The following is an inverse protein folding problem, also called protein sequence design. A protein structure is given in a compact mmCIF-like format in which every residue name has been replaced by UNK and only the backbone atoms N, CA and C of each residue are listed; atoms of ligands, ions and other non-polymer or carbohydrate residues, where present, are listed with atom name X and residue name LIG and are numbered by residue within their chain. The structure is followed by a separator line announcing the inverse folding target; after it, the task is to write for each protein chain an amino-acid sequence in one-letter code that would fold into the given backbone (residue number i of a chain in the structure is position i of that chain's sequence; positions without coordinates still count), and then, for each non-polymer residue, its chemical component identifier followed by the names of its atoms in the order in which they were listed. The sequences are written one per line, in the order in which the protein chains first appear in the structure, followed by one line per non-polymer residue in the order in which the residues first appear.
data_IF_458679915863
#
_entry.id   IF_458679915863
#
_cell.length_a   1.000
_cell.length_b   1.000
_cell.length_c   1.000
_cell.angle_alpha   90.00
_cell.angle_beta   90.00
_cell.angle_gamma   90.00
#
_symmetry.space_group_name_H-M   'P 1'
#
loop_
_entity.id
_entity.type
_entity.pdbx_description
1 polymer ?
#
# COMPACT_ATOMS: atom_id res chain seq x y z
N UNK A 1 -31.29 -4.88 -21.77
CA UNK A 1 -31.33 -2.71 -21.21
C UNK A 1 -30.69 -2.65 -19.95
N UNK A 2 -29.53 -3.26 -20.01
CA UNK A 2 -28.79 -2.98 -18.38
C UNK A 2 -28.78 -1.42 -18.41
N UNK A 3 -29.75 -0.54 -17.09
CA UNK A 3 -29.34 0.41 -16.50
C UNK A 3 -28.23 0.91 -16.11
N UNK A 4 -27.47 1.70 -17.10
CA UNK A 4 -25.58 2.17 -16.77
C UNK A 4 -25.80 2.91 -15.21
N UNK A 5 -25.94 2.70 -14.44
CA UNK A 5 -26.11 3.42 -13.01
C UNK A 5 -24.60 3.76 -13.10
N UNK A 6 -25.21 5.14 -13.41
CA UNK A 6 -24.61 6.26 -13.02
C UNK A 6 -23.21 6.26 -12.09
N UNK A 7 -22.15 6.62 -11.96
CA UNK A 7 -21.43 6.38 -10.83
C UNK A 7 -21.68 7.41 -10.13
N UNK A 8 -21.91 7.51 -8.66
CA UNK A 8 -21.62 7.77 -7.76
C UNK A 8 -21.09 9.28 -7.36
N UNK A 9 -21.82 10.47 -7.49
CA UNK A 9 -21.01 11.85 -7.51
C UNK A 9 -20.17 11.68 -6.66
N UNK A 10 -18.67 12.02 -6.35
CA UNK A 10 -17.93 12.03 -5.37
C UNK A 10 -18.52 13.07 -4.26
N UNK A 11 -18.78 13.07 -3.20
CA UNK A 11 -19.14 13.87 -2.01
C UNK A 11 -17.58 14.84 -2.19
N UNK A 12 -17.86 16.55 -1.48
CA UNK A 12 -16.95 16.90 -1.10
C UNK A 12 -15.90 16.26 -0.08
N UNK A 13 -14.47 16.47 -0.40
CA UNK A 13 -13.39 15.69 0.54
C UNK A 13 -13.87 16.60 2.28
N UNK A 14 -13.83 16.07 2.73
CA UNK A 14 -12.90 16.71 4.24
C UNK A 14 -11.43 16.31 4.19
N UNK A 15 -10.68 17.04 4.49
CA UNK A 15 -9.52 16.65 4.82
C UNK A 15 -8.95 17.34 6.23
N UNK A 16 -8.47 16.61 7.08
CA UNK A 16 -7.87 15.91 8.22
C UNK A 16 -6.02 16.07 8.35
N UNK A 17 -5.30 17.14 8.94
CA UNK A 17 -4.57 16.84 9.34
C UNK A 17 -3.86 16.24 10.72
N UNK A 18 -3.32 15.10 10.54
CA UNK A 18 -3.51 14.76 11.87
C UNK A 18 -1.69 14.02 12.32
N UNK A 19 -1.83 14.86 13.65
CA UNK A 19 0.32 15.14 13.93
C UNK A 19 0.13 13.64 14.85
N UNK A 20 1.44 12.80 14.59
CA UNK A 20 1.21 11.84 14.98
C UNK A 20 2.41 11.87 16.21
N UNK A 21 2.90 10.69 16.85
CA UNK A 21 3.67 10.82 18.07
C UNK A 21 4.56 11.53 18.09
N UNK A 22 5.72 11.41 17.08
CA UNK A 22 6.78 12.30 16.89
C UNK A 22 6.84 13.87 15.73
N UNK A 23 5.84 13.81 16.05
CA UNK A 23 5.28 15.23 15.39
C UNK A 23 5.00 15.30 13.72
N UNK A 24 5.09 14.22 13.29
CA UNK A 24 5.22 13.80 11.59
C UNK A 24 3.77 14.49 11.81
N UNK A 25 3.43 15.28 10.82
CA UNK A 25 2.03 15.48 10.03
C UNK A 25 1.47 13.97 8.89
N UNK A 26 0.53 13.34 8.97
CA UNK A 26 -0.08 12.47 8.36
C UNK A 26 -1.49 13.09 7.61
N UNK A 27 -2.25 12.71 6.70
CA UNK A 27 -3.76 13.54 6.36
C UNK A 27 -4.73 12.13 6.21
N UNK A 28 -5.55 12.25 6.51
CA UNK A 28 -7.07 11.38 6.33
C UNK A 28 -7.43 12.64 5.37
N UNK A 29 -8.19 11.93 4.21
CA UNK A 29 -9.04 12.67 3.39
C UNK A 29 -10.18 11.71 3.31
N UNK A 30 -11.61 12.03 4.24
CA UNK A 30 -12.75 11.80 4.32
C UNK A 30 -14.06 11.92 2.90
N UNK A 31 -14.39 10.98 2.32
CA UNK A 31 -15.89 11.03 1.73
C UNK A 31 -16.91 10.47 1.98
N UNK A 32 -17.69 11.18 2.32
CA UNK A 32 -19.19 10.96 3.66
C UNK A 32 -20.12 10.27 2.20
N UNK A 33 -20.27 9.20 2.44
CA UNK A 33 -21.49 8.47 0.98
C UNK A 33 -22.37 8.23 1.68
N UNK A 34 -22.06 7.32 3.26
CA UNK A 34 -23.29 6.79 4.07
C UNK A 34 -22.94 6.64 5.28
N UNK A 35 -23.70 6.06 5.91
CA UNK A 35 -23.41 5.34 7.46
C UNK A 35 -23.08 4.19 7.84
N UNK A 36 -22.46 3.57 6.98
CA UNK A 36 -22.46 1.73 7.08
C UNK A 36 -21.06 1.42 7.98
N UNK A 37 -20.36 2.60 8.17
CA UNK A 37 -19.09 2.40 8.89
C UNK A 37 -18.18 2.77 8.30
N UNK A 38 -16.87 3.58 8.80
CA UNK A 38 -15.78 3.91 8.61
C UNK A 38 -14.86 2.76 7.80
N UNK A 39 -14.63 3.22 6.44
CA UNK A 39 -13.25 2.47 6.33
C UNK A 39 -12.42 2.92 6.07
N UNK A 40 -10.74 2.48 6.33
CA UNK A 40 -9.27 3.21 6.09
C UNK A 40 -8.54 2.74 5.22
N UNK A 41 -8.36 3.63 4.03
CA UNK A 41 -7.68 2.91 2.68
C UNK A 41 -6.20 3.48 3.23
N UNK A 42 -5.19 2.63 2.83
CA UNK A 42 -3.90 3.46 2.95
C UNK A 42 -3.25 2.90 1.54
N UNK A 43 -2.47 3.00 0.77
CA UNK A 43 -1.75 3.03 -0.28
C UNK A 43 -0.31 2.11 -0.33
N UNK A 44 0.11 2.18 -1.39
CA UNK A 44 1.58 1.34 -1.19
C UNK A 44 2.50 2.51 -0.68
N UNK A 45 3.79 1.69 -0.59
CA UNK A 45 4.90 2.73 -0.35
C UNK A 45 5.32 3.77 -1.29
N UNK A 46 5.30 5.53 -1.26
CA UNK A 46 5.43 6.36 -2.04
C UNK A 46 4.66 6.64 -3.17
N UNK A 47 2.90 6.11 -2.41
CA UNK A 47 1.39 6.35 -3.16
C UNK A 47 0.76 7.29 -2.49
N UNK A 48 0.29 8.49 -2.98
CA UNK A 48 -0.45 8.87 -2.25
C UNK A 48 -1.90 8.66 -2.29
N UNK A 49 -2.43 8.18 -1.23
CA UNK A 49 -3.83 7.78 -1.00
C UNK A 49 -4.91 8.08 -2.02
N UNK A 50 -5.13 8.92 -2.78
CA UNK A 50 -6.05 9.40 -4.19
C UNK A 50 -5.61 8.54 -5.20
N UNK A 51 -4.72 8.00 -4.98
CA UNK A 51 -4.89 6.50 -5.89
C UNK A 51 -5.87 5.58 -6.23
N UNK A 52 -6.46 5.19 -5.10
CA UNK A 52 -7.93 4.84 -4.98
C UNK A 52 -9.11 6.05 -5.57
N UNK A 53 -8.63 6.91 -5.81
CA UNK A 53 -9.93 8.20 -5.82
C UNK A 53 -9.72 8.39 -7.43
N UNK A 54 -9.13 7.80 -8.44
CA UNK A 54 -8.42 8.33 -9.65
C UNK A 54 -10.12 8.39 -10.87
N UNK A 55 -9.74 9.52 -12.05
CA UNK A 55 -10.73 9.88 -12.40
C UNK A 55 -10.58 9.37 -13.88
N UNK A 56 -9.55 8.45 -14.18
CA UNK A 56 -8.81 7.28 -15.36
C UNK A 56 -9.50 6.42 -15.57
N UNK A 57 -10.47 6.18 -14.96
CA UNK A 57 -11.37 4.80 -14.50
C UNK A 57 -13.05 5.10 -14.49
N UNK A 58 -13.91 4.26 -15.45
CA UNK A 58 -15.28 4.73 -14.99
C UNK A 58 -15.61 4.90 -13.87
N UNK A 59 -15.39 3.73 -12.98
CA UNK A 59 -15.67 3.70 -11.90
C UNK A 59 -14.29 3.66 -10.91
N UNK A 60 -14.05 4.37 -9.92
CA UNK A 60 -12.68 4.20 -9.01
C UNK A 60 -13.53 3.13 -7.31
N UNK A 61 -12.31 2.60 -6.92
CA UNK A 61 -12.95 1.99 -5.56
C UNK A 61 -13.18 2.92 -4.37
N UNK A 62 -13.12 4.45 -3.97
CA UNK A 62 -13.90 4.88 -3.02
C UNK A 62 -15.42 5.30 -3.74
N UNK A 63 -15.48 5.41 -4.93
CA UNK A 63 -17.27 5.41 -5.56
C UNK A 63 -17.37 4.46 -4.91
N UNK A 64 -17.37 2.99 -5.63
CA UNK A 64 -18.02 1.62 -5.38
C UNK A 64 -17.90 1.56 -3.91
N UNK A 65 -17.12 1.62 -2.63
CA UNK A 65 -17.27 1.70 -1.70
C UNK A 65 -18.56 2.42 -1.03
N UNK A 66 -18.48 3.26 -1.50
CA UNK A 66 -19.09 4.99 -1.02
C UNK A 66 -21.05 4.24 -1.56
N UNK A 67 -21.37 3.84 -3.21
CA UNK A 67 -22.38 2.90 -3.70
C UNK A 67 -23.18 2.35 -2.42
N UNK A 68 -21.88 1.16 -1.99
CA UNK A 68 -22.20 0.25 -1.26
C UNK A 68 -22.55 0.64 0.50
N UNK A 69 -22.46 2.06 0.79
CA UNK A 69 -22.76 3.06 1.64
C UNK A 69 -21.91 3.16 2.91
N UNK A 70 -20.61 2.84 2.42
CA UNK A 70 -19.36 3.47 3.43
C UNK A 70 -19.00 4.77 3.42
N UNK A 71 -18.58 5.12 4.85
CA UNK A 71 -17.86 6.65 4.92
C UNK A 71 -16.13 6.48 4.87
N UNK A 72 -15.59 6.64 3.52
CA UNK A 72 -14.32 6.39 3.04
C UNK A 72 -14.03 7.22 3.40
N UNK A 73 -12.13 6.98 4.06
CA UNK A 73 -11.04 7.78 4.36
C UNK A 73 -9.81 7.31 3.92
N UNK A 74 -9.36 7.87 3.00
CA UNK A 74 -7.99 7.87 2.53
C UNK A 74 -6.73 8.23 3.17
N UNK A 75 -6.35 7.55 3.62
CA UNK A 75 -4.63 7.56 4.63
C UNK A 75 -3.41 7.46 4.04
N UNK A 76 -2.78 9.26 3.78
CA UNK A 76 -1.66 9.05 3.55
C UNK A 76 -1.17 9.46 4.58
N UNK A 77 0.13 8.50 4.66
CA UNK A 77 0.94 8.03 5.78
C UNK A 77 1.77 8.41 5.68
N UNK A 78 3.31 8.99 6.38
CA UNK A 78 4.46 9.71 6.24
C UNK A 78 5.27 9.83 4.63
N UNK A 79 4.74 8.52 3.97
CA UNK A 79 5.74 8.26 2.55
C UNK A 79 5.00 9.31 1.85
N UNK A 80 3.41 8.96 1.77
CA UNK A 80 2.60 9.87 0.64
C UNK A 80 3.75 11.14 0.13
N UNK A 81 3.84 11.16 -1.50
CA UNK A 81 4.17 12.42 -1.96
C UNK A 81 3.58 13.90 -2.14
N UNK A 82 2.65 13.76 -1.20
CA UNK A 82 1.92 14.82 -1.15
C UNK A 82 1.90 15.32 0.48
N UNK A 83 3.08 14.47 0.80
CA UNK A 83 3.42 14.97 2.29
C UNK A 83 4.72 15.40 2.37
N UNK A 84 5.17 16.63 3.14
CA UNK A 84 6.91 16.79 3.52
C UNK A 84 7.26 15.20 4.64
N UNK A 85 6.52 14.58 5.30
CA UNK A 85 7.14 13.65 5.82
C UNK A 85 7.55 12.65 4.93
N UNK A 86 7.43 12.46 3.52
CA UNK A 86 8.16 11.78 2.44
C UNK A 86 9.47 12.30 2.02
N UNK A 87 10.16 13.50 2.53
CA UNK A 87 11.73 13.73 2.58
C UNK A 87 12.45 13.51 3.58
N UNK A 88 12.31 13.00 4.59
CA UNK A 88 12.74 12.65 6.30
C UNK A 88 13.05 11.35 5.97
N UNK A 89 14.00 11.08 6.61
CA UNK A 89 14.40 9.33 6.85
C UNK A 89 13.21 8.79 8.03
N UNK A 90 12.58 7.39 7.42
CA UNK A 90 11.64 6.57 8.54
C UNK A 90 11.77 5.54 7.94
N UNK A 91 11.30 4.38 8.62
CA UNK A 91 11.56 3.19 8.57
C UNK A 91 9.79 2.60 8.72
N UNK A 92 9.21 1.48 8.42
CA UNK A 92 8.32 0.71 8.34
C UNK A 92 7.58 0.94 9.53
N UNK A 93 8.76 0.80 10.48
CA UNK A 93 8.01 0.98 12.04
C UNK A 93 7.48 2.51 12.38
N UNK A 94 8.28 3.53 11.78
CA UNK A 94 7.69 4.59 12.02
C UNK A 94 5.71 4.42 11.89
N UNK A 95 5.76 3.93 10.11
CA UNK A 95 4.18 4.41 9.78
C UNK A 95 3.51 3.28 10.51
N UNK A 96 4.04 1.89 11.24
CA UNK A 96 3.44 1.20 11.73
C UNK A 96 3.15 1.53 13.14
N UNK A 97 3.97 2.05 14.21
CA UNK A 97 3.79 2.66 15.19
C UNK A 97 3.38 3.67 15.90
N UNK A 98 3.42 5.04 14.70
CA UNK A 98 2.88 6.18 14.74
C UNK A 98 1.68 6.34 14.13
N UNK A 99 1.83 6.34 12.77
CA UNK A 99 0.52 7.08 11.54
C UNK A 99 -0.48 5.91 11.62
N UNK A 100 -0.11 4.62 11.84
CA UNK A 100 -1.43 4.13 11.91
C UNK A 100 -2.31 4.47 13.39
N UNK A 101 -1.92 4.13 14.34
CA UNK A 101 -2.69 4.32 15.51
C UNK A 101 -3.25 5.56 15.79
N UNK A 102 -2.62 6.84 15.00
CA UNK A 102 -2.81 8.17 14.67
C UNK A 102 -4.02 8.20 13.87
N UNK A 103 -3.60 8.00 12.84
CA UNK A 103 -5.01 7.76 11.89
C UNK A 103 -6.44 6.97 12.23
N UNK A 104 -6.46 5.79 12.83
CA UNK A 104 -7.44 4.67 13.65
C UNK A 104 -7.56 5.86 14.29
N UNK A 105 -7.09 6.31 15.92
CA UNK A 105 -7.46 7.21 16.46
C UNK A 105 -8.65 8.63 15.97
N UNK A 106 -8.27 9.16 15.23
CA UNK A 106 -8.66 10.28 14.58
C UNK A 106 -9.98 9.91 13.82
N UNK A 107 -9.88 8.66 12.92
CA UNK A 107 -11.32 8.61 12.37
C UNK A 107 -12.23 8.39 13.46
N UNK A 108 -11.84 7.26 14.62
CA UNK A 108 -12.54 6.96 15.70
C UNK A 108 -13.29 8.21 16.75
N UNK A 109 -12.55 9.25 16.07
CA UNK A 109 -12.84 10.79 17.19
C UNK A 109 -14.15 11.43 16.36
N UNK A 110 -13.51 11.28 15.02
CA UNK A 110 -14.58 11.88 13.72
C UNK A 110 -16.01 11.31 13.67
N UNK A 111 -16.02 10.06 13.63
CA UNK A 111 -16.97 9.20 13.44
C UNK A 111 -18.09 8.99 14.82
N UNK A 112 -17.43 8.68 15.94
CA UNK A 112 -17.94 8.02 17.03
C UNK A 112 -17.93 6.80 17.27
N UNK A 113 -17.79 5.90 16.40
CA UNK A 113 -17.25 4.80 15.75
C UNK A 113 -16.20 3.71 17.16
N UNK A 114 -16.28 3.28 17.64
CA UNK A 114 -15.56 2.33 18.92
C UNK A 114 -14.17 1.35 17.91
N UNK A 115 -14.62 1.19 16.61
CA UNK A 115 -13.77 0.68 15.77
C UNK A 115 -14.15 0.82 14.31
N UNK A 116 -12.96 0.53 13.63
CA UNK A 116 -13.22 1.04 12.54
C UNK A 116 -12.46 -0.25 11.29
N UNK A 117 -13.20 -0.52 10.00
CA UNK A 117 -12.56 -1.10 9.11
C UNK A 117 -10.96 -0.26 8.29
N UNK A 118 -9.40 -1.11 8.21
CA UNK A 118 -8.92 -0.84 7.69
C UNK A 118 -8.74 -1.66 6.60
N UNK A 119 -8.20 -0.94 5.44
CA UNK A 119 -7.53 -1.95 4.48
C UNK A 119 -6.00 -0.95 3.96
N UNK A 120 -5.18 -2.06 4.04
CA UNK A 120 -3.16 -1.47 3.51
C UNK A 120 -3.30 -2.27 2.20
N UNK A 121 -2.52 -2.12 1.23
CA UNK A 121 -1.75 -2.11 0.29
C UNK A 121 -0.89 -2.38 0.41
N UNK A 122 0.38 -3.07 -0.23
CA UNK A 122 1.79 -2.97 -0.43
C UNK A 122 2.07 -2.61 1.07
N UNK A 123 2.97 -1.73 1.39
CA UNK A 123 3.11 -1.20 2.58
C UNK A 123 2.58 -0.82 3.22
N UNK A 124 1.31 -0.30 2.58
CA UNK A 124 0.15 -0.07 3.94
C UNK A 124 -0.49 -1.23 4.49
N UNK A 125 -0.44 -2.20 3.73
CA UNK A 125 -0.23 -3.90 4.53
C UNK A 125 0.37 -4.04 5.46
N UNK A 126 1.55 -4.60 5.13
CA UNK A 126 2.53 -4.56 6.01
C UNK A 126 3.00 -3.82 7.24
N UNK A 127 2.61 -2.05 7.20
CA UNK A 127 2.78 -1.19 7.79
C UNK A 127 1.09 -1.51 9.36
N UNK A 128 0.17 -2.46 8.60
CA UNK A 128 -0.98 -2.41 9.40
C UNK A 128 -0.66 -3.82 10.06
N UNK A 129 -0.02 -4.45 9.16
CA UNK A 129 0.39 -5.99 9.81
C UNK A 129 1.21 -5.43 11.32
N UNK A 130 2.04 -4.61 11.16
CA UNK A 130 3.04 -4.34 11.71
C UNK A 130 2.47 -3.86 13.33
N UNK A 131 1.04 -2.63 12.45
CA UNK A 131 0.77 -1.80 13.34
C UNK A 131 -0.38 -2.72 15.25
N UNK A 132 -1.04 -4.10 13.76
CA UNK A 132 -1.48 -5.29 14.85
C UNK A 132 -0.46 -5.40 15.60
N UNK A 133 0.26 -6.42 14.99
CA UNK A 133 1.34 -6.84 16.15
C UNK A 133 1.86 -6.19 17.16
N UNK A 134 2.24 -5.07 17.09
CA UNK A 134 2.54 -3.81 17.74
C UNK A 134 1.17 -3.63 18.92
N UNK A 135 0.30 -4.27 18.66
CA UNK A 135 -0.80 -4.35 19.91
C UNK A 135 -1.22 -3.04 19.73
N UNK A 136 -1.55 -1.80 18.51
CA UNK A 136 -2.93 -1.01 17.84
C UNK A 136 -4.16 -2.11 18.00
N UNK A 137 -5.42 -1.12 18.93
CA UNK A 137 -6.48 -1.12 19.11
C UNK A 137 -7.14 -0.36 18.08
N UNK A 138 -8.69 -0.51 18.06
CA UNK A 138 -9.74 0.16 17.22
C UNK A 138 -10.24 -0.47 15.97
N UNK A 139 -9.59 -1.76 15.60
CA UNK A 139 -9.90 -2.56 14.13
C UNK A 139 -10.89 -3.14 14.44
N UNK A 140 -12.31 -3.09 13.75
CA UNK A 140 -13.32 -4.19 13.34
C UNK A 140 -12.81 -5.27 12.33
N UNK A 141 -12.32 -4.72 11.50
CA UNK A 141 -11.67 -6.44 10.40
C UNK A 141 -10.37 -5.29 9.85
N UNK A 142 -9.51 -6.03 9.21
CA UNK A 142 -8.46 -5.74 8.80
C UNK A 142 -8.17 -6.41 7.23
N UNK A 143 -8.14 -5.52 6.10
CA UNK A 143 -7.61 -6.31 4.73
C UNK A 143 -6.30 -5.84 3.92
N UNK A 144 -5.63 -6.76 4.04
CA UNK A 144 -4.26 -6.88 3.64
C UNK A 144 -3.67 -7.05 2.00
N UNK A 145 -3.90 -6.26 1.41
CA UNK A 145 -3.66 -6.36 0.25
C UNK A 145 -2.02 -6.46 -0.26
N UNK A 146 -1.55 -7.73 -1.46
CA UNK A 146 -0.78 -7.75 -1.75
C UNK A 146 0.55 -7.98 -1.04
N UNK A 147 0.39 -7.86 0.35
CA UNK A 147 1.48 -7.61 1.57
C UNK A 147 1.06 -7.77 2.59
N UNK A 148 1.35 -8.43 3.87
CA UNK A 148 1.38 -8.86 4.59
C UNK A 148 2.68 -8.89 6.10
N UNK A 149 2.51 -9.79 6.25
CA UNK A 149 3.74 -10.12 7.71
C UNK A 149 4.95 -10.91 7.25
N UNK A 150 4.68 -11.18 5.65
CA UNK A 150 5.94 -12.15 5.12
C UNK A 150 6.73 -11.62 3.66
N UNK A 151 7.54 -10.45 3.55
CA UNK A 151 7.83 -10.22 2.18
C UNK A 151 8.54 -11.29 1.50
N UNK A 152 7.74 -11.77 0.77
CA UNK A 152 8.54 -12.83 -0.30
C UNK A 152 8.44 -11.70 -1.79
N UNK A 153 9.80 -11.66 -1.92
CA UNK A 153 9.42 -11.16 -3.87
C UNK A 153 10.00 -11.71 -4.28
N UNK A 154 10.16 -11.59 -6.05
CA UNK A 154 10.46 -11.79 -7.09
C UNK A 154 11.96 -12.67 -6.85
N UNK A 155 12.68 -13.22 -7.30
CA UNK A 155 13.78 -13.83 -7.02
C UNK A 155 15.23 -12.35 -7.63
N UNK A 156 14.79 -11.86 -8.61
CA UNK A 156 15.50 -10.23 -8.80
C UNK A 156 15.66 -9.28 -7.86
N UNK A 157 14.71 -8.99 -7.27
CA UNK A 157 14.03 -8.00 -6.03
C UNK A 157 15.10 -8.87 -5.19
N UNK A 158 14.77 -9.93 -4.11
CA UNK A 158 15.16 -11.14 -3.16
C UNK A 158 17.01 -10.74 -3.65
N UNK A 159 17.79 -10.83 -4.86
CA UNK A 159 18.73 -10.86 -4.69
C UNK A 159 19.63 -8.99 -4.60
N UNK A 160 18.59 -8.11 -4.75
CA UNK A 160 18.96 -6.56 -4.59
C UNK A 160 18.53 -6.50 -3.23
N UNK A 161 18.02 -7.52 -2.40
CA UNK A 161 18.11 -7.12 -1.03
C UNK A 161 19.14 -7.72 -0.55
N UNK A 162 19.60 -8.78 -1.02
CA UNK A 162 20.64 -9.57 -0.34
C UNK A 162 22.22 -8.66 -0.71
N UNK A 163 22.25 -8.41 -1.61
CA UNK A 163 23.30 -7.40 -2.18
C UNK A 163 23.23 -5.85 -1.13
N UNK A 164 22.51 -5.77 -0.33
CA UNK A 164 22.12 -4.50 0.23
C UNK A 164 22.18 -3.48 -0.62
N UNK A 165 22.16 -3.36 -1.34
CA UNK A 165 21.69 -1.96 -2.37
C UNK A 165 21.26 -0.62 -1.69
N UNK A 166 20.47 -0.49 -0.78
CA UNK A 166 20.37 0.66 -0.32
C UNK A 166 21.45 0.86 0.60
N UNK A 167 22.01 0.01 1.47
CA UNK A 167 22.93 0.23 2.33
C UNK A 167 24.10 0.76 1.09
N UNK A 168 24.32 0.41 0.62
CA UNK A 168 25.90 1.17 -0.57
C UNK A 168 25.18 2.12 -0.95
N UNK A 169 24.38 2.50 -1.34
CA UNK A 169 23.52 4.01 -1.55
C UNK A 169 23.73 4.98 -0.31
N UNK A 170 23.62 4.33 0.67
CA UNK A 170 23.22 5.27 1.83
C UNK A 170 24.83 5.44 2.24
N UNK A 171 26.04 4.60 1.93
CA UNK A 171 27.31 4.88 2.03
C UNK A 171 28.06 6.03 1.28
N UNK A 172 27.44 6.07 -0.17
CA UNK A 172 27.42 7.09 -1.05
C UNK A 172 26.48 7.98 -0.91
N UNK A 173 25.46 8.53 0.52
CA UNK A 173 25.75 9.51 0.88
C UNK A 173 23.88 9.91 -0.01
N UNK A 174 23.88 8.79 -1.13
CA UNK A 174 22.53 8.88 -0.97
C UNK A 174 21.21 8.87 -0.52
N UNK A 175 20.76 9.91 0.21
CA UNK A 175 19.49 9.65 1.24
C UNK A 175 17.92 9.44 0.54
N UNK A 176 17.99 9.85 -0.66
CA UNK A 176 16.24 8.90 -1.39
C UNK A 176 16.98 8.79 -2.72
N UNK A 177 15.81 8.07 -3.10
CA UNK A 177 15.68 8.09 -4.64
C UNK A 177 13.87 8.65 -5.27
N UNK A 178 14.01 9.25 -6.29
CA UNK A 178 12.87 10.17 -6.94
C UNK A 178 12.62 9.30 -7.85
N UNK A 179 11.05 9.34 -7.89
CA UNK A 179 10.73 9.52 -9.52
C UNK A 179 11.35 10.11 -10.57
N UNK A 180 10.75 11.24 -10.36
CA UNK A 180 11.27 12.75 -11.33
C UNK A 180 12.43 12.78 -11.53
N UNK A 181 12.71 12.96 -12.75
CA UNK A 181 13.75 13.30 -14.07
C UNK A 181 14.38 14.49 -13.68
N UNK A 182 15.29 15.37 -12.86
CA UNK A 182 15.83 16.57 -12.91
C UNK A 182 17.42 16.09 -13.62
N UNK A 183 17.05 16.57 -14.97
CA UNK A 183 17.91 16.58 -15.65
C UNK A 183 19.53 17.93 -15.39
N UNK A 184 19.04 18.43 -14.92
CA UNK A 184 20.38 19.27 -14.40
C UNK A 184 21.09 18.74 -13.31
N UNK A 185 20.70 17.80 -12.50
CA UNK A 185 21.39 16.77 -11.02
C UNK A 185 21.99 15.84 -11.51
N UNK A 186 23.31 16.07 -11.48
CA UNK A 186 24.59 14.74 -11.29
C UNK A 186 24.08 13.50 -11.24
N UNK A 187 23.47 13.59 -10.22
CA UNK A 187 23.05 12.16 -9.84
C UNK A 187 21.84 11.76 -10.43
N UNK A 188 21.06 12.49 -11.02
CA UNK A 188 20.29 11.88 -11.93
C UNK A 188 20.52 11.94 -12.77
N UNK A 189 21.61 12.57 -13.81
CA UNK A 189 22.00 11.92 -15.00
C UNK A 189 22.82 10.79 -14.92
N UNK A 190 23.59 10.59 -13.50
CA UNK A 190 24.36 9.10 -13.54
C UNK A 190 23.67 7.68 -13.47
N UNK A 191 22.17 8.31 -12.60
CA UNK A 191 20.94 6.72 -12.17
C UNK A 191 20.57 6.79 -13.49
N UNK A 192 20.35 7.78 -14.35
CA UNK A 192 19.41 7.64 -15.83
C UNK A 192 20.45 6.67 -16.72
N UNK A 193 21.58 6.63 -16.84
CA UNK A 193 23.10 6.42 -17.54
C UNK A 193 23.28 5.07 -17.12
N UNK A 194 23.12 4.65 -15.68
CA UNK A 194 22.74 3.42 -15.14
C UNK A 194 21.78 2.43 -15.78
N UNK A 195 20.70 3.06 -15.23
CA UNK A 195 18.87 2.88 -15.63
C UNK A 195 19.11 2.37 -17.17
N UNK A 196 19.47 3.13 -18.30
CA UNK A 196 19.73 2.39 -19.32
C UNK A 196 20.54 1.81 -20.06
N UNK A 197 21.32 1.18 -19.36
CA UNK A 197 22.64 0.00 -19.58
C UNK A 197 22.07 -1.37 -19.19
N UNK A 198 21.06 -1.17 -18.54
CA UNK A 198 20.30 -2.64 -17.17
C UNK A 198 19.52 -3.08 -18.88
N UNK A 199 19.32 -4.25 -19.02
CA UNK A 199 18.32 -5.34 -19.93
C UNK A 199 16.49 -3.92 -19.67
N UNK A 200 16.62 -3.51 -19.31
CA UNK A 200 14.92 -2.95 -19.02
C UNK A 200 14.86 -1.48 -19.92
N UNK A 201 15.87 -1.31 -20.83
CA UNK A 201 15.39 -0.34 -21.71
C UNK A 201 14.33 -0.64 -22.85
N UNK A 202 14.06 -1.65 -23.10
CA UNK A 202 13.06 -1.87 -24.12
C UNK A 202 11.38 -1.59 -23.36
N UNK A 203 10.96 -1.80 -22.11
CA UNK A 203 10.04 -1.94 -21.90
C UNK A 203 9.42 0.18 -21.74
N UNK A 204 10.04 0.72 -21.50
CA UNK A 204 9.49 2.40 -20.65
C UNK A 204 10.64 2.97 -21.62
N UNK A 205 9.62 3.76 -22.58
CA UNK A 205 10.76 4.79 -23.55
C UNK A 205 10.42 6.31 -22.44
N UNK A 206 9.48 6.16 -21.37
CA UNK A 206 9.21 6.87 -20.44
C UNK A 206 10.32 7.66 -19.26
N UNK A 207 11.02 8.56 -19.09
CA UNK A 207 12.13 8.47 -17.94
C UNK A 207 11.68 8.05 -16.43
N UNK A 208 10.24 8.76 -16.21
CA UNK A 208 9.35 8.79 -15.00
C UNK A 208 8.88 7.00 -15.22
N UNK A 209 8.70 6.37 -16.03
CA UNK A 209 8.21 4.61 -15.95
C UNK A 209 8.92 3.91 -15.46
N UNK A 210 10.39 4.44 -16.12
CA UNK A 210 11.54 3.64 -15.53
C UNK A 210 12.34 3.76 -14.56
N UNK A 211 12.07 5.08 -13.98
CA UNK A 211 12.62 5.55 -12.74
C UNK A 211 11.22 4.58 -11.44
N UNK A 212 10.13 4.64 -12.02
CA UNK A 212 8.89 3.71 -11.19
C UNK A 212 9.62 2.55 -10.91
N UNK A 213 9.64 1.73 -12.23
CA UNK A 213 10.45 0.48 -12.53
C UNK A 213 11.36 0.05 -11.66
N UNK A 214 12.73 0.98 -11.91
CA UNK A 214 13.60 0.95 -11.08
C UNK A 214 13.35 0.78 -9.65
N UNK A 215 12.77 1.79 -8.85
CA UNK A 215 12.62 1.78 -7.49
C UNK A 215 11.70 0.93 -6.47
N UNK A 216 10.89 0.70 -7.47
CA UNK A 216 8.98 -0.59 -6.94
C UNK A 216 9.45 -1.47 -7.41
N UNK A 217 10.22 -1.55 -9.18
CA UNK A 217 9.73 -2.76 -9.61
C UNK A 217 8.29 -3.30 -10.79
N UNK A 218 8.10 -4.73 -11.24
CA UNK A 218 6.45 -4.02 -12.04
C UNK A 218 5.31 -4.29 -11.17
N UNK A 219 5.10 -3.18 -11.41
CA UNK A 219 3.95 -2.60 -10.51
C UNK A 219 2.27 -3.22 -10.73
N UNK A 220 1.95 -3.30 -12.05
CA UNK A 220 0.92 -3.85 -12.71
C UNK A 220 1.09 -4.77 -13.75
N UNK A 221 -0.16 -5.18 -14.14
CA UNK A 221 -0.14 -6.22 -15.55
C UNK A 221 -0.68 -4.91 -16.59
N UNK A 222 0.03 -4.61 -17.48
CA UNK A 222 -0.69 -3.75 -18.75
C UNK A 222 -1.87 -3.79 -19.11
N UNK A 223 -2.30 -5.10 -19.46
CA UNK A 223 -3.21 -5.50 -20.01
C UNK A 223 -4.57 -5.20 -19.12
N UNK A 224 -4.35 -4.95 -17.74
CA UNK A 224 -5.66 -4.37 -16.77
C UNK A 224 -5.60 -3.27 -16.62
N UNK A 225 -4.55 -1.79 -17.09
CA UNK A 225 -4.41 -1.02 -17.08
C UNK A 225 -4.47 0.39 -18.36
N UNK A 226 -5.83 1.03 -18.17
CA UNK A 226 -5.86 1.73 -19.25
C UNK A 226 -4.77 3.11 -19.63
N UNK A 227 -4.22 3.32 -20.94
CA UNK A 227 -3.94 4.26 -21.61
C UNK A 227 -4.02 5.50 -20.43
N UNK A 228 -5.21 6.22 -19.88
CA UNK A 228 -5.14 7.89 -19.39
C UNK A 228 -4.97 7.25 -17.82
N UNK A 229 -5.06 5.96 -17.39
CA UNK A 229 -4.59 5.74 -15.92
C UNK A 229 -3.09 5.92 -15.60
N UNK A 230 -2.13 5.02 -17.07
CA UNK A 230 -0.64 5.02 -17.44
C UNK A 230 0.19 6.42 -17.67
N UNK A 231 -0.56 7.02 -18.15
CA UNK A 231 -0.19 8.56 -18.67
C UNK A 231 -0.66 9.70 -17.83
N UNK A 232 -1.33 9.72 -17.08
CA UNK A 232 -2.05 10.88 -16.44
C UNK A 232 -2.07 10.13 -14.92
N UNK A 233 -2.86 9.25 -14.12
CA UNK A 233 -2.65 9.06 -13.09
C UNK A 233 -1.55 8.41 -12.41
N UNK A 234 -0.94 7.19 -12.99
CA UNK A 234 0.13 6.88 -12.23
C UNK A 234 1.20 7.80 -12.11
N UNK A 235 1.85 8.99 -12.74
CA UNK A 235 2.50 9.57 -12.79
C UNK A 235 2.68 10.80 -11.61
N UNK A 236 1.10 11.01 -11.63
CA UNK A 236 0.55 11.85 -10.65
C UNK A 236 0.99 11.55 -9.21
N UNK A 237 0.67 10.18 -8.46
CA UNK A 237 0.78 9.57 -7.63
C UNK A 237 1.66 8.93 -6.66
N UNK A 238 2.76 8.87 -7.57
CA UNK A 238 4.30 8.21 -7.47
C UNK A 238 5.05 9.09 -6.77
N UNK A 239 5.43 8.63 -5.73
CA UNK A 239 6.95 9.39 -5.19
C UNK A 239 8.35 8.68 -4.72
N UNK A 240 9.58 9.48 -4.81
CA UNK A 240 10.22 8.78 -4.10
C UNK A 240 10.45 7.89 -2.98
N UNK A 241 11.18 7.30 -2.70
CA UNK A 241 11.74 7.08 -1.48
C UNK A 241 12.93 6.85 -0.75
N UNK A 242 13.04 6.96 0.63
CA UNK A 242 14.17 7.12 1.95
C UNK A 242 14.95 5.89 1.68
N UNK A 243 15.96 6.52 2.13
CA UNK A 243 17.15 5.19 2.39
C UNK A 243 16.83 4.39 3.70
N UNK A 244 16.47 5.06 4.91
CA UNK A 244 16.14 4.12 5.72
C UNK A 244 14.74 3.07 5.85
N UNK A 245 14.33 3.10 4.99
CA UNK A 245 12.84 2.77 4.78
C UNK A 245 13.46 1.79 3.62
N UNK A 246 13.95 1.94 2.63
CA UNK A 246 14.85 0.28 1.67
C UNK A 246 16.18 -0.12 2.61
N UNK A 247 16.73 0.35 3.22
CA UNK A 247 17.05 -0.55 4.06
C UNK A 247 16.18 -1.43 5.10
N UNK A 248 15.36 -1.07 5.72
CA UNK A 248 14.03 -1.69 6.46
C UNK A 248 13.54 -3.03 5.86
N UNK A 249 13.10 -2.63 4.36
CA UNK A 249 12.17 -3.35 3.55
C UNK A 249 13.22 -4.43 3.20
N UNK A 250 14.76 -4.21 2.97
CA UNK A 250 15.56 -4.95 2.26
C UNK A 250 16.17 -6.14 3.49
N UNK A 251 15.40 -5.82 4.59
CA UNK A 251 16.12 -6.69 6.04
C UNK A 251 14.67 -7.66 6.47
N UNK A 252 13.40 -7.53 6.07
CA UNK A 252 12.49 -8.01 5.89
C UNK A 252 12.50 -9.05 5.06
N UNK A 253 12.79 -8.77 3.91
CA UNK A 253 12.70 -9.64 2.74
C UNK A 253 13.50 -10.58 3.24
N UNK A 254 15.20 -10.48 3.39
CA UNK A 254 16.30 -11.12 3.97
C UNK A 254 15.89 -12.02 5.10
N UNK A 255 14.70 -11.53 5.86
CA UNK A 255 14.31 -12.79 7.02
C UNK A 255 13.15 -13.37 6.29
N UNK A 256 12.55 -13.16 5.45
CA UNK A 256 11.37 -13.35 5.27
C UNK A 256 9.98 -13.58 6.43
N UNK A 257 9.95 -12.36 6.46
CA UNK A 257 9.17 -12.26 7.79
C UNK A 257 9.41 -10.49 8.68
N UNK A 258 8.20 -9.97 8.22
CA UNK A 258 7.92 -8.25 9.49
C UNK A 258 8.89 -8.46 10.56
N UNK A 259 10.20 -7.69 10.43
CA UNK A 259 10.65 -7.60 11.85
C UNK A 259 11.01 -6.35 12.27
N UNK A 260 11.41 -5.43 12.94
CA UNK A 260 11.90 -4.10 13.63
C UNK A 260 13.01 -3.88 12.75
N UNK A 261 13.43 -2.17 12.52
CA UNK A 261 14.41 -2.07 12.24
C UNK A 261 15.62 -2.26 12.46
N UNK A 262 16.00 -3.35 13.67
CA UNK A 262 16.84 -3.10 14.48
C UNK A 262 16.94 -4.95 14.29
N UNK A 263 16.16 -5.37 13.88
CA UNK A 263 16.19 -7.08 13.34
C UNK A 263 15.74 -7.95 13.84
N UNK A 264 14.91 -7.70 15.21
CA UNK A 264 13.49 -8.36 16.14
C UNK A 264 12.70 -8.89 15.65
N UNK A 265 11.97 -9.88 16.03
CA UNK A 265 10.81 -10.18 15.54
C UNK A 265 9.66 -9.75 16.72
N UNK A 266 9.47 -8.34 16.78
CA UNK A 266 8.94 -7.50 17.42
C UNK A 266 7.16 -7.70 16.83
N UNK A 267 7.21 -8.32 15.64
CA UNK A 267 5.62 -8.31 15.07
C UNK A 267 4.74 -9.60 15.89
N UNK A 268 5.54 -10.65 15.16
CA UNK A 268 4.88 -12.51 14.57
C UNK A 268 5.22 -12.77 16.27
N UNK A 269 6.01 -12.14 17.25
CA UNK A 269 6.19 -12.65 18.42
C UNK A 269 4.58 -12.60 19.18
N UNK A 270 3.95 -11.37 18.42
CA UNK A 270 2.88 -11.22 19.54
C UNK A 270 1.19 -11.37 18.60
N UNK A 271 1.24 -13.10 18.36
CA UNK A 271 0.12 -13.51 17.93
C UNK A 271 -0.97 -13.22 18.29
N UNK A 272 -1.40 -13.03 19.82
CA UNK A 272 -2.25 -12.93 20.05
C UNK A 272 -3.21 -11.53 19.79
N UNK A 273 -2.60 -10.95 19.40
CA UNK A 273 -2.89 -9.17 18.56
C UNK A 273 -3.94 -9.50 17.91
N UNK A 274 -3.53 -10.74 16.63
CA UNK A 274 -4.19 -10.56 15.67
C UNK A 274 -5.12 -11.39 15.63
N UNK A 275 -6.28 -11.31 16.82
CA UNK A 275 -7.88 -12.07 17.19
C UNK A 275 -8.81 -11.21 15.94
N UNK A 276 -8.54 -9.82 15.58
CA UNK A 276 -9.36 -9.66 14.46
C UNK A 276 -9.74 -9.58 12.73
N UNK A 277 -10.72 -9.97 12.67
CA UNK A 277 -11.19 -10.53 11.28
C UNK A 277 -10.12 -9.98 10.34
N UNK A 278 -9.22 -10.88 9.22
CA UNK A 278 -8.26 -10.16 8.68
C UNK A 278 -8.92 -11.08 7.41
N UNK A 279 -8.67 -10.26 6.49
CA UNK A 279 -9.25 -10.68 4.96
C UNK A 279 -7.15 -10.15 4.06
N UNK A 280 -6.91 -11.68 3.15
CA UNK A 280 -6.07 -11.27 2.63
C UNK A 280 -5.82 -11.67 1.06
N UNK A 281 -5.93 -10.04 0.51
CA UNK A 281 -6.07 -10.70 -1.09
C UNK A 281 -4.79 -9.89 -1.68
N UNK A 282 -4.37 -10.57 -3.12
CA UNK A 282 -3.60 -10.64 -4.14
C UNK A 282 -3.73 -10.98 -5.54
N UNK A 283 -3.67 -9.93 -6.19
CA UNK A 283 -3.09 -10.95 -7.60
C UNK A 283 -2.49 -12.04 -7.98
N UNK A 284 -2.20 -12.91 -9.20
CA UNK A 284 -2.10 -13.98 -9.18
C UNK A 284 -0.68 -13.78 -9.61
N UNK A 285 -0.36 -12.44 -10.73
CA UNK A 285 0.87 -12.17 -11.36
C UNK A 285 1.30 -11.25 -10.74
N UNK A 286 1.50 -10.92 -9.01
CA UNK A 286 1.63 -9.76 -8.75
C UNK A 286 3.23 -10.27 -8.18
N UNK A 287 4.02 -9.47 -9.12
CA UNK A 287 5.78 -9.81 -9.52
C UNK A 287 6.66 -8.77 -8.27
N UNK A 288 5.71 -7.64 -7.13
CA UNK A 288 6.63 -7.48 -6.70
C UNK A 288 6.58 -8.08 -5.30
N UNK A 289 5.58 -9.00 -4.55
CA UNK A 289 5.38 -9.79 -3.16
C UNK A 289 4.73 -10.70 -4.39
N UNK A 290 5.33 -12.14 -4.63
CA UNK A 290 4.75 -13.21 -4.79
C UNK A 290 3.57 -13.44 -4.12
N UNK A 291 2.30 -14.19 -4.30
CA UNK A 291 1.03 -14.53 -3.75
C UNK A 291 1.65 -15.47 -2.70
N UNK A 292 2.45 -16.10 -2.15
CA UNK A 292 3.25 -17.00 -1.70
C UNK A 292 3.34 -16.47 -0.19
N UNK A 293 3.89 -15.29 -0.06
CA UNK A 293 4.57 -14.43 1.20
C UNK A 293 3.06 -14.36 1.88
N UNK A 294 2.08 -13.68 1.22
CA UNK A 294 0.34 -13.72 1.63
C UNK A 294 0.00 -14.73 2.28
N UNK A 295 -0.10 -15.99 1.72
CA UNK A 295 -0.67 -17.37 1.88
C UNK A 295 0.07 -17.59 3.31
N UNK A 296 1.58 -17.53 3.63
CA UNK A 296 2.25 -17.91 4.60
C UNK A 296 1.94 -16.73 5.74
N UNK A 297 1.49 -15.66 5.68
CA UNK A 297 0.92 -14.78 6.67
C UNK A 297 -0.15 -15.29 7.25
N UNK A 298 -1.40 -15.66 6.30
CA UNK A 298 -2.58 -16.37 6.52
C UNK A 298 -2.76 -17.73 7.12
N UNK A 299 -1.76 -18.32 6.84
CA UNK A 299 -1.63 -19.69 7.05
C UNK A 299 -0.90 -19.77 8.62
N UNK A 300 0.14 -18.64 8.40
CA UNK A 300 0.74 -18.68 10.27
C UNK A 300 -0.39 -18.32 11.11
N UNK A 301 -1.27 -17.25 10.96
CA UNK A 301 -2.59 -16.87 12.03
C UNK A 301 -3.67 -17.66 11.82
N UNK A 302 -3.92 -18.31 10.68
CA UNK A 302 -4.65 -19.15 10.61
C UNK A 302 -4.67 -20.56 11.54
N UNK A 303 -2.97 -21.04 11.68
CA UNK A 303 -3.23 -22.34 12.95
C UNK A 303 -2.89 -21.56 14.07
N UNK A 304 -2.49 -20.31 14.31
CA UNK A 304 -2.63 -19.43 15.74
C UNK A 304 -4.10 -19.76 16.64
N UNK A 305 -4.97 -19.55 15.38
CA UNK A 305 -6.16 -18.78 16.14
C UNK A 305 -7.45 -19.69 15.21
N UNK A 306 -7.21 -20.89 14.29
CA UNK A 306 -7.92 -21.26 14.06
C UNK A 306 -8.82 -20.61 12.61
N UNK A 307 -9.64 -20.85 11.76
CA UNK A 307 -10.37 -20.56 10.16
C UNK A 307 -10.98 -19.68 10.39
N UNK A 308 -11.83 -19.21 11.47
CA UNK A 308 -12.94 -18.31 11.31
C UNK A 308 -12.50 -16.98 11.16
N UNK A 309 -11.87 -16.38 11.41
CA UNK A 309 -11.42 -15.11 11.72
C UNK A 309 -10.89 -14.30 10.15
N UNK A 310 -9.89 -15.63 9.00
CA UNK A 310 -9.46 -15.02 7.96
C UNK A 310 -9.70 -16.20 7.15
N UNK A 311 -9.78 -14.90 5.75
CA UNK A 311 -10.06 -15.56 4.30
C UNK A 311 -9.13 -15.23 3.83
N UNK A 312 -8.44 -15.70 2.47
CA UNK A 312 -7.56 -15.58 1.37
C UNK A 312 -8.23 -15.39 -0.02
N UNK A 313 -7.84 -14.68 -0.78
CA UNK A 313 -8.46 -14.70 -2.04
C UNK A 313 -6.69 -14.55 -2.77
N UNK A 314 -6.68 -15.20 -4.06
CA UNK A 314 -6.14 -14.47 -5.24
C UNK A 314 -6.69 -14.81 -6.49
N UNK A 315 -6.81 -13.03 -6.78
CA UNK A 315 -7.32 -13.01 -8.13
C UNK A 315 -6.87 -13.14 -8.85
N UNK A 316 -7.24 -14.10 -9.99
CA UNK A 316 -6.66 -14.34 -11.57
C UNK A 316 -6.32 -13.37 -12.71
N UNK A 317 -5.09 -13.70 -13.28
CA UNK A 317 -4.67 -12.48 -14.39
C UNK A 317 -4.54 -11.25 -14.40
N UNK A 318 -4.61 -10.95 -12.76
CA UNK A 318 -4.13 -9.89 -11.81
C UNK A 318 -2.86 -9.49 -10.97
N UNK A 319 -2.56 -8.72 -11.32
CA UNK A 319 -0.95 -8.06 -11.15
C UNK A 319 -1.20 -7.40 -9.12
N UNK A 320 -0.28 -6.18 -9.07
CA UNK A 320 -0.17 -5.57 -7.98
C UNK A 320 -1.70 -4.24 -7.39
N UNK A 321 -1.01 -3.29 -8.51
CA UNK A 321 -1.92 -2.03 -8.21
C UNK A 321 -3.08 -2.14 -8.80
N UNK A 322 -3.13 -3.04 -10.22
CA UNK A 322 -4.12 -3.02 -11.18
C UNK A 322 -5.72 -3.72 -9.98
N UNK A 323 -4.98 -4.33 -8.81
CA UNK A 323 -6.30 -4.77 -8.33
C UNK A 323 -7.10 -3.66 -7.87
N UNK A 324 -6.34 -2.53 -8.22
CA UNK A 324 -7.72 -1.27 -7.81
C UNK A 324 -7.67 -0.55 -8.55
N UNK A 325 -6.53 -0.08 -9.83
CA UNK A 325 -6.50 0.59 -10.74
C UNK A 325 -6.34 0.08 -12.19
N UNK A 326 -7.15 -0.87 -11.62
CA UNK A 326 -7.74 -2.20 -13.37
C UNK A 326 -8.96 -1.26 -14.00
N UNK A 327 -8.79 -1.11 -14.97
CA UNK A 327 -9.85 -0.88 -15.91
C UNK A 327 -11.38 -1.80 -15.31
N UNK A 328 -11.39 -2.91 -15.06
CA UNK A 328 -12.36 -4.41 -15.17
C UNK A 328 -12.46 -4.22 -13.57
N UNK A 329 -11.53 -3.51 -12.60
CA UNK A 329 -11.30 -4.02 -11.15
C UNK A 329 -12.38 -4.10 -11.11
N UNK A 330 -13.42 -2.72 -11.17
CA UNK A 330 -15.26 -3.00 -10.64
C UNK A 330 -15.74 -4.85 -10.45
N UNK A 331 -15.71 -4.99 -11.69
CA UNK A 331 -16.30 -6.66 -11.71
C UNK A 331 -15.78 -7.41 -11.26
N UNK A 332 -14.19 -7.78 -11.55
CA UNK A 332 -13.11 -8.81 -11.53
C UNK A 332 -12.55 -8.80 -10.04
N UNK A 333 -12.40 -8.04 -9.32
CA UNK A 333 -11.87 -7.93 -7.99
C UNK A 333 -12.48 -7.24 -6.54
N UNK A 334 -13.47 -6.22 -6.98
CA UNK A 334 -14.13 -5.27 -6.17
C UNK A 334 -15.09 -6.05 -5.20
N UNK A 335 -15.82 -6.72 -5.45
CA UNK A 335 -16.74 -7.63 -5.13
C UNK A 335 -16.31 -8.82 -3.98
N UNK A 336 -15.37 -9.32 -4.46
CA UNK A 336 -14.55 -10.37 -3.25
C UNK A 336 -13.98 -10.00 -2.39
N UNK A 337 -13.62 -7.86 -2.57
CA UNK A 337 -13.08 -7.54 -0.95
C UNK A 337 -14.14 -6.99 -0.27
N UNK A 338 -15.43 -6.52 -1.45
CA UNK A 338 -16.53 -6.03 -0.24
C UNK A 338 -17.38 -6.82 0.02
N UNK A 339 -17.45 -8.35 -0.08
CA UNK A 339 -18.05 -9.53 0.64
C UNK A 339 -17.03 -9.68 1.73
N UNK A 340 -15.79 -9.76 1.95
CA UNK A 340 -15.31 -10.09 3.11
C UNK A 340 -15.53 -8.43 4.07
N UNK A 341 -15.65 -7.47 3.57
CA UNK A 341 -15.43 -6.26 4.27
C UNK A 341 -17.27 -6.10 5.26
N UNK A 342 -18.21 -6.96 4.18
CA UNK A 342 -19.58 -6.91 4.17
C UNK A 342 -20.11 -7.73 6.04
N UNK A 343 -19.10 -8.88 5.63
CA UNK A 343 -18.96 -10.23 7.07
C UNK A 343 -18.90 -9.26 8.54
N UNK A 344 -18.19 -8.25 8.37
CA UNK A 344 -18.00 -7.62 9.65
C UNK A 344 -18.30 -6.06 9.67
N UNK A 345 -19.78 -6.00 9.17
CA UNK A 345 -20.14 -4.35 9.25
C UNK A 345 -21.62 -4.55 10.51
#
# INVERSE_FOLDING_TARGET
MESAIAAATMPPAEVHSVPTSDGTEVRLTRYKFGTKGPIVLAPGYGNAARAFAIDTVPKNWVQYLGEHGYDVWLFDYRASPDLPGSFTQFTVDDIAMRDWPAAIDRVRLETGQDQVQAMGHCVGGLSLFMAIGGGMQGLRSATFSSLAGNPIPTPGNQARAHARLATLFKLMRVKRLDVEYDPKRLDGKAIEFAMTKLPFKHIYDDPVARRIYFIYGDVYDYENINQPTMEQAVPGFFGGGNMAFFEHISLMIRAGEARDAVGKNAYWANLENFKVPINFITGEHNKMFVPKGLQRSYDTLRRAHGPQNYSHSVIKDYAHLDLWLGTNAERDVWPTALAELEKHN
#
